data_IF_779070640463
#
_entry.id   IF_779070640463
#
_cell.length_a   1.000
_cell.length_b   1.000
_cell.length_c   1.000
_cell.angle_alpha   90.00
_cell.angle_beta   90.00
_cell.angle_gamma   90.00
#
_symmetry.space_group_name_H-M   'P 1'
#
loop_
_entity.id
_entity.type
_entity.pdbx_description
1 polymer ?
#
# COMPACT_ATOMS: atom_id res chain seq x y z
N UNK A 1 -41.37 9.00 -0.03
CA UNK A 1 -39.80 8.12 0.02
C UNK A 1 -39.14 8.46 -0.81
N UNK A 2 -37.97 9.54 -0.45
CA UNK A 2 -36.65 9.13 -1.84
C UNK A 2 -36.35 8.30 -1.61
N UNK A 3 -36.51 7.91 -3.08
CA UNK A 3 -35.74 6.19 -3.42
C UNK A 3 -34.03 6.41 -3.22
N UNK A 4 -33.65 7.60 -3.24
CA UNK A 4 -31.99 7.76 -2.26
C UNK A 4 -31.68 7.94 -1.03
N UNK A 5 -32.64 7.13 -0.31
CA UNK A 5 -32.48 7.42 1.18
C UNK A 5 -31.80 5.90 1.04
N UNK A 6 -31.42 5.11 0.71
CA UNK A 6 -31.33 4.09 1.09
C UNK A 6 -29.37 4.20 0.19
N UNK A 7 -29.09 3.53 1.15
CA UNK A 7 -27.64 2.98 1.07
C UNK A 7 -27.48 2.13 -0.26
N UNK A 8 -26.53 2.55 -1.24
CA UNK A 8 -26.38 1.33 -2.54
C UNK A 8 -25.43 0.10 -2.14
N UNK A 9 -25.59 -1.22 -2.78
CA UNK A 9 -25.41 -2.27 -2.41
C UNK A 9 -23.63 -2.02 -1.92
N UNK A 10 -23.01 -1.48 -3.00
CA UNK A 10 -21.67 -0.44 -2.94
C UNK A 10 -21.02 -0.29 -1.59
N UNK A 11 -22.20 0.99 -1.50
CA UNK A 11 -21.73 1.89 0.05
C UNK A 11 -21.91 0.62 1.24
N UNK A 12 -23.29 -0.53 1.02
CA UNK A 12 -23.28 -1.64 2.37
C UNK A 12 -21.84 -2.24 2.66
N UNK A 13 -21.45 -3.04 1.22
CA UNK A 13 -20.04 -3.21 1.38
C UNK A 13 -19.36 -2.82 2.28
N UNK A 14 -18.92 -1.55 1.51
CA UNK A 14 -18.22 -0.88 1.91
C UNK A 14 -17.48 -0.56 3.60
N UNK A 15 -19.25 0.08 3.88
CA UNK A 15 -19.42 -0.02 5.39
C UNK A 15 -19.07 -1.10 6.21
N UNK A 16 -19.28 -1.83 5.74
CA UNK A 16 -19.24 -3.48 6.29
C UNK A 16 -17.70 -3.63 6.09
N UNK A 17 -17.39 -3.63 5.03
CA UNK A 17 -15.34 -3.79 5.42
C UNK A 17 -14.46 -2.83 6.56
N UNK A 18 -14.94 -1.71 6.30
CA UNK A 18 -14.43 -0.47 7.17
C UNK A 18 -14.85 -1.34 8.73
N UNK A 19 -16.02 -1.44 8.96
CA UNK A 19 -16.16 -2.07 10.25
C UNK A 19 -15.66 -3.23 10.54
N UNK A 20 -15.51 -4.33 9.28
CA UNK A 20 -14.73 -5.81 9.70
C UNK A 20 -13.31 -5.32 9.99
N UNK A 21 -12.78 -4.68 8.82
CA UNK A 21 -10.89 -3.92 9.05
C UNK A 21 -10.58 -3.52 10.59
N UNK A 22 -11.53 -2.61 11.17
CA UNK A 22 -11.98 -2.26 12.62
C UNK A 22 -11.64 -3.02 13.78
N UNK A 23 -12.67 -4.05 13.66
CA UNK A 23 -13.09 -4.93 14.41
C UNK A 23 -11.79 -5.36 14.57
N UNK A 24 -11.36 -6.29 13.29
CA UNK A 24 -10.17 -6.98 12.95
C UNK A 24 -8.74 -6.62 13.51
N UNK A 25 -9.16 -5.31 13.38
CA UNK A 25 -7.52 -4.78 13.97
C UNK A 25 -7.43 -4.32 15.48
N UNK A 26 -8.31 -4.15 15.77
CA UNK A 26 -8.38 -4.20 17.42
C UNK A 26 -8.57 -5.31 18.31
N UNK A 27 -9.32 -5.91 17.46
CA UNK A 27 -9.43 -7.40 18.58
C UNK A 27 -7.68 -7.66 18.21
N UNK A 28 -6.98 -7.85 17.12
CA UNK A 28 -5.71 -8.27 16.82
C UNK A 28 -4.84 -7.27 17.13
N UNK A 29 -5.02 -6.20 17.75
CA UNK A 29 -4.25 -5.24 18.02
C UNK A 29 -2.95 -5.05 17.17
N UNK A 30 -3.46 -4.73 15.80
CA UNK A 30 -3.19 -4.41 14.95
C UNK A 30 -2.74 -3.17 14.88
N UNK A 31 -3.88 -2.30 15.52
CA UNK A 31 -3.33 -0.79 15.31
C UNK A 31 -4.06 -0.75 16.96
N UNK A 32 -2.65 0.69 17.34
CA UNK A 32 -4.14 1.61 18.39
C UNK A 32 -5.04 1.98 18.08
N UNK A 33 -5.59 3.03 19.17
CA UNK A 33 -6.79 3.90 19.14
C UNK A 33 -6.63 5.00 17.70
N UNK A 34 -5.47 5.67 17.43
CA UNK A 34 -4.85 6.48 16.80
C UNK A 34 -5.14 5.67 15.40
N UNK A 35 -4.35 5.01 15.01
CA UNK A 35 -4.42 4.10 14.12
C UNK A 35 -5.72 3.55 13.93
N UNK A 36 -6.45 2.80 14.74
CA UNK A 36 -7.75 2.43 14.34
C UNK A 36 -9.09 4.19 14.01
N UNK A 37 -8.68 5.03 14.36
CA UNK A 37 -9.46 6.13 14.04
C UNK A 37 -9.07 6.40 12.78
N UNK A 38 -7.99 6.70 12.52
CA UNK A 38 -6.77 6.79 11.28
C UNK A 38 -7.92 5.83 9.89
N UNK A 39 -7.61 4.41 9.93
CA UNK A 39 -8.20 3.63 9.20
C UNK A 39 -8.81 3.56 9.04
N UNK A 40 -9.98 4.24 9.71
CA UNK A 40 -11.69 4.11 9.66
C UNK A 40 -11.57 5.46 8.43
N UNK A 41 -11.11 6.60 8.64
CA UNK A 41 -11.38 7.93 8.00
C UNK A 41 -10.59 7.32 6.35
N UNK A 42 -9.30 6.73 6.20
CA UNK A 42 -8.91 6.40 4.73
C UNK A 42 -9.70 5.53 4.21
N UNK A 43 -10.11 4.22 5.24
CA UNK A 43 -11.16 3.21 4.36
C UNK A 43 -12.32 3.93 3.97
N UNK A 44 -13.00 5.02 5.38
CA UNK A 44 -14.54 5.55 4.32
C UNK A 44 -13.96 6.10 3.21
N UNK A 45 -13.06 7.16 3.11
CA UNK A 45 -12.58 7.74 1.72
C UNK A 45 -12.04 6.82 0.80
N UNK A 46 -11.62 5.88 0.54
CA UNK A 46 -11.21 5.43 -0.46
C UNK A 46 -12.31 4.52 -0.66
N UNK A 47 -12.93 3.34 0.22
CA UNK A 47 -14.22 3.12 -0.35
C UNK A 47 -15.58 4.05 -0.72
N UNK A 48 -15.45 4.95 0.18
CA UNK A 48 -16.99 5.96 -0.64
C UNK A 48 -17.00 6.79 -1.77
N UNK A 49 -15.41 7.35 -1.95
CA UNK A 49 -15.21 7.87 -3.10
C UNK A 49 -14.35 7.17 -4.27
N UNK A 50 -13.99 5.98 -3.55
CA UNK A 50 -13.55 5.47 -4.79
C UNK A 50 -14.35 4.56 -4.78
N UNK A 51 -13.92 3.09 -4.89
CA UNK A 51 -14.87 1.90 -4.59
C UNK A 51 -14.35 0.81 -3.44
N UNK A 52 -15.61 -0.46 -2.97
CA UNK A 52 -15.25 -0.93 -1.85
C UNK A 52 -14.16 -2.15 -2.22
N UNK A 53 -14.00 -2.22 -3.85
CA UNK A 53 -12.63 -3.00 -4.26
C UNK A 53 -11.64 -2.53 -4.01
N UNK A 54 -11.35 -1.28 -4.32
CA UNK A 54 -10.47 -0.44 -3.87
C UNK A 54 -9.95 -0.63 -2.22
N UNK A 55 -10.75 -0.55 -1.01
CA UNK A 55 -10.67 -0.94 0.09
C UNK A 55 -10.24 -2.39 0.73
N UNK A 56 -10.34 -3.14 -0.18
CA UNK A 56 -10.25 -4.63 -0.39
C UNK A 56 -8.64 -4.69 -0.55
N UNK A 57 -8.36 -4.35 -1.72
CA UNK A 57 -6.95 -4.45 -1.84
C UNK A 57 -5.90 -3.76 -1.01
N UNK A 58 -6.60 -2.44 -0.52
CA UNK A 58 -5.55 -2.13 0.99
C UNK A 58 -6.11 -2.74 2.04
N UNK A 59 -6.75 -4.33 2.21
CA UNK A 59 -6.80 -4.83 3.24
C UNK A 59 -6.09 -5.47 3.34
N UNK A 60 -5.63 -6.38 2.12
CA UNK A 60 -4.60 -7.25 1.99
C UNK A 60 -3.13 -6.52 2.10
N UNK A 61 -3.05 -5.38 1.89
CA UNK A 61 -1.92 -4.70 1.76
C UNK A 61 -1.72 -4.77 4.20
N UNK A 62 -2.80 -4.78 4.49
CA UNK A 62 -2.81 -4.23 5.92
C UNK A 62 -2.76 -5.72 6.29
N UNK A 63 -3.07 -6.56 6.21
CA UNK A 63 -3.18 -7.84 6.86
C UNK A 63 -1.65 -8.66 6.45
N UNK A 64 -1.10 -8.47 5.63
CA UNK A 64 -0.30 -9.05 5.06
C UNK A 64 1.62 -8.12 5.27
N UNK A 65 1.47 -7.43 5.77
CA UNK A 65 2.13 -5.82 5.95
C UNK A 65 2.49 -6.24 7.52
N UNK A 66 1.03 -6.24 8.10
CA UNK A 66 1.24 -6.64 9.90
C UNK A 66 1.52 -7.73 10.17
N UNK A 67 1.35 -9.09 9.47
CA UNK A 67 1.68 -10.10 9.63
C UNK A 67 3.59 -10.16 9.27
N UNK A 68 3.60 -9.63 8.77
CA UNK A 68 5.20 -9.27 8.17
C UNK A 68 5.59 -8.59 9.63
N UNK A 69 5.00 -7.56 9.90
CA UNK A 69 5.81 -6.57 10.61
C UNK A 69 5.78 -7.92 12.34
N UNK A 70 5.45 -8.42 12.56
CA UNK A 70 5.07 -9.20 13.43
C UNK A 70 5.65 -10.78 13.48
N UNK A 71 6.20 -10.95 12.19
CA UNK A 71 6.98 -12.07 12.08
C UNK A 71 8.44 -11.94 12.51
N UNK A 72 8.96 -12.70 13.42
CA UNK A 72 9.81 -12.72 13.86
C UNK A 72 10.57 -11.58 14.91
N UNK A 73 9.14 -11.07 15.28
CA UNK A 73 9.53 -9.32 16.44
C UNK A 73 10.59 -9.93 16.98
N UNK A 74 10.71 -10.57 18.02
CA UNK A 74 11.50 -10.87 19.25
C UNK A 74 13.59 -10.77 18.41
N UNK A 75 13.42 -11.62 17.12
CA UNK A 75 14.74 -10.88 16.74
C UNK A 75 15.08 -10.10 16.19
N UNK A 76 13.83 -9.13 15.28
CA UNK A 76 14.28 -7.68 15.23
C UNK A 76 14.11 -7.25 16.15
N UNK A 77 13.57 -7.24 17.58
CA UNK A 77 13.63 -6.34 18.68
C UNK A 77 15.11 -6.65 19.24
N UNK A 78 15.69 -7.68 19.34
CA UNK A 78 17.01 -7.91 19.63
C UNK A 78 18.56 -7.20 18.73
N UNK A 79 17.74 -7.09 17.97
CA UNK A 79 18.67 -6.31 16.64
C UNK A 79 18.51 -4.41 16.80
N UNK A 80 17.63 -4.11 17.44
CA UNK A 80 17.12 -2.86 17.55
C UNK A 80 16.56 -2.50 16.22
N UNK A 81 16.09 -3.12 15.72
CA UNK A 81 15.08 -2.71 14.28
C UNK A 81 13.48 -2.90 14.12
N UNK A 82 12.90 -3.08 15.15
CA UNK A 82 11.91 -3.31 15.08
C UNK A 82 11.12 -1.91 14.87
N UNK A 83 9.78 -2.33 14.40
CA UNK A 83 9.21 -1.52 14.97
C UNK A 83 8.63 -1.30 16.13
N UNK A 84 8.50 0.11 16.19
CA UNK A 84 7.97 0.50 18.17
C UNK A 84 6.55 -0.28 18.42
N UNK A 85 6.24 -0.01 19.92
CA UNK A 85 5.50 -0.58 20.58
C UNK A 85 4.56 -1.79 20.20
N UNK A 86 5.71 -2.94 19.95
CA UNK A 86 5.50 -4.50 19.85
C UNK A 86 5.10 -4.33 18.87
N UNK A 87 4.73 -3.45 17.59
CA UNK A 87 4.61 -3.83 15.71
C UNK A 87 2.83 -3.24 15.92
N UNK A 88 2.48 -2.53 16.78
CA UNK A 88 2.01 -2.13 17.30
C UNK A 88 1.40 -0.67 16.53
N UNK A 89 0.55 -0.28 15.02
CA UNK A 89 0.88 0.73 14.17
C UNK A 89 -0.11 1.93 14.87
N UNK A 90 0.24 3.20 14.82
CA UNK A 90 -0.49 3.98 14.97
C UNK A 90 -1.08 4.94 13.82
N UNK A 91 -1.84 6.31 13.95
CA UNK A 91 -1.93 6.84 12.67
C UNK A 91 -0.73 7.36 11.91
N UNK A 92 0.15 7.66 11.91
CA UNK A 92 1.30 8.28 11.27
C UNK A 92 1.37 6.78 10.14
N UNK A 93 2.05 5.33 11.10
CA UNK A 93 1.72 4.91 9.81
C UNK A 93 0.56 4.37 8.83
N UNK A 94 -0.22 4.64 9.49
CA UNK A 94 -1.71 4.46 8.47
C UNK A 94 -2.01 5.57 7.54
N UNK A 95 -1.34 6.72 7.69
CA UNK A 95 -1.58 7.99 6.95
C UNK A 95 -0.32 7.56 5.68
N UNK A 96 1.06 7.21 6.44
CA UNK A 96 1.96 7.48 5.14
C UNK A 96 1.52 5.96 4.30
N UNK A 97 1.25 5.14 4.55
CA UNK A 97 0.57 4.35 2.95
C UNK A 97 -0.61 4.35 2.68
N UNK A 98 -1.81 5.22 3.31
CA UNK A 98 -2.93 5.20 3.25
C UNK A 98 -2.85 6.72 2.62
N UNK A 99 -2.52 7.62 3.12
CA UNK A 99 -3.02 8.98 2.28
C UNK A 99 -2.93 8.83 1.14
N UNK A 100 -1.67 8.18 0.04
CA UNK A 100 -1.20 8.64 -1.16
C UNK A 100 -2.77 7.94 -1.63
N UNK A 101 -3.32 6.82 -1.54
CA UNK A 101 -4.23 5.96 -2.14
C UNK A 101 -5.34 7.13 -1.61
N UNK A 102 -6.09 7.44 -0.85
CA UNK A 102 -6.95 8.54 -0.17
C UNK A 102 -6.90 9.64 -1.52
N UNK A 103 -5.71 10.16 -1.59
CA UNK A 103 -5.56 11.30 -2.66
C UNK A 103 -6.09 10.47 -3.88
N UNK A 104 -5.62 9.52 -4.40
CA UNK A 104 -6.55 9.15 -5.89
C UNK A 104 -7.81 8.57 -5.16
N UNK A 105 -8.26 7.99 -4.63
CA UNK A 105 -9.63 8.27 -4.37
C UNK A 105 -10.50 10.06 -4.08
N UNK A 106 -10.27 10.74 -3.88
CA UNK A 106 -10.55 11.93 -3.97
C UNK A 106 -10.47 12.70 -5.34
N UNK A 107 -9.48 12.26 -6.20
CA UNK A 107 -9.65 12.91 -7.11
C UNK A 107 -10.28 11.84 -8.55
N UNK A 108 -10.31 10.61 -8.27
CA UNK A 108 -11.33 9.89 -8.75
C UNK A 108 -13.08 10.18 -8.70
N UNK A 109 -13.18 10.84 -7.64
CA UNK A 109 -14.97 11.67 -7.30
C UNK A 109 -15.03 12.37 -8.01
N UNK A 110 -13.93 13.67 -8.68
CA UNK A 110 -13.89 14.76 -9.73
C UNK A 110 -13.60 14.53 -10.74
N UNK A 111 -12.94 13.24 -11.06
CA UNK A 111 -12.72 13.10 -12.03
C UNK A 111 -13.07 12.08 -13.13
N UNK A 112 -12.79 11.99 -14.56
CA UNK A 112 -13.40 10.83 -15.11
C UNK A 112 -11.78 10.22 -15.90
N UNK A 113 -11.95 9.01 -15.37
CA UNK A 113 -10.71 8.38 -15.78
C UNK A 113 -10.31 6.89 -14.90
N UNK A 114 -9.56 6.18 -16.06
CA UNK A 114 -9.75 4.57 -15.25
C UNK A 114 -8.57 4.11 -14.50
N UNK A 115 -7.09 5.36 -14.74
CA UNK A 115 -6.10 5.17 -14.23
C UNK A 115 -6.22 5.64 -12.66
N UNK A 116 -7.29 5.60 -12.15
CA UNK A 116 -7.73 5.93 -11.00
C UNK A 116 -7.33 4.63 -9.95
N UNK A 117 -8.31 3.98 -10.65
CA UNK A 117 -7.95 2.47 -10.27
C UNK A 117 -6.99 1.93 -9.86
N UNK A 118 -6.04 1.73 -10.83
CA UNK A 118 -4.47 1.25 -10.89
C UNK A 118 -3.58 2.29 -10.28
N UNK A 119 -3.90 3.63 -10.24
CA UNK A 119 -3.22 4.72 -9.41
C UNK A 119 -3.20 4.03 -8.24
N UNK A 120 -4.41 3.95 -7.47
CA UNK A 120 -5.02 3.52 -6.32
C UNK A 120 -4.11 1.65 -6.03
N UNK A 121 -4.02 0.85 -6.86
CA UNK A 121 -3.63 -0.40 -6.75
C UNK A 121 -1.81 -0.11 -6.97
N UNK A 122 -1.13 0.75 -7.48
CA UNK A 122 -0.01 1.06 -7.65
C UNK A 122 0.76 0.89 -6.12
N UNK A 123 -0.42 2.10 -5.24
CA UNK A 123 -0.05 2.63 -4.08
C UNK A 123 -0.08 1.44 -3.23
N UNK A 124 -0.56 0.53 -3.42
CA UNK A 124 -0.32 -0.54 -2.17
C UNK A 124 0.13 -1.53 -2.50
N UNK A 125 0.50 -1.61 -4.04
CA UNK A 125 1.27 -2.57 -4.23
C UNK A 125 2.75 -1.91 -3.67
N UNK A 126 3.11 -0.69 -3.91
CA UNK A 126 4.26 -0.44 -3.31
C UNK A 126 4.51 -0.35 -1.81
N UNK A 127 3.55 0.03 -1.06
CA UNK A 127 3.26 -0.18 0.43
C UNK A 127 3.46 -1.33 1.16
N UNK A 128 2.91 -2.56 -0.24
CA UNK A 128 3.21 -3.87 0.53
C UNK A 128 4.61 -4.36 -0.41
N UNK A 129 5.17 -4.27 -1.17
CA UNK A 129 6.58 -4.06 -1.52
C UNK A 129 7.79 -3.66 -0.88
N UNK A 130 7.41 -2.34 -0.29
CA UNK A 130 8.08 -1.68 0.87
C UNK A 130 8.22 -2.16 1.87
N UNK A 131 7.03 -2.68 2.62
CA UNK A 131 7.08 -3.44 4.05
C UNK A 131 7.35 -4.55 4.21
N UNK A 132 7.32 -5.76 2.76
CA UNK A 132 7.68 -6.78 3.24
C UNK A 132 9.24 -6.92 3.02
N UNK A 133 10.10 -5.89 1.95
CA UNK A 133 11.25 -5.85 1.67
C UNK A 133 12.00 -5.34 3.19
N UNK A 134 11.36 -4.32 3.99
CA UNK A 134 12.08 -3.96 5.10
C UNK A 134 11.76 -4.87 6.18
N UNK A 135 10.61 -5.61 6.62
CA UNK A 135 10.12 -6.67 7.69
C UNK A 135 10.98 -7.93 7.19
N UNK A 136 11.20 -8.47 5.92
CA UNK A 136 11.76 -9.38 5.60
C UNK A 136 13.48 -9.42 5.50
N UNK A 137 13.39 -8.28 4.52
CA UNK A 137 14.82 -8.02 4.78
C UNK A 137 15.76 -8.03 5.38
N UNK A 138 15.15 -7.25 6.64
CA UNK A 138 16.38 -6.34 7.65
C UNK A 138 16.90 -7.69 8.69
N UNK A 139 16.49 -9.21 8.22
CA UNK A 139 16.82 -10.00 9.28
C UNK A 139 18.66 -10.53 7.92
N UNK A 140 18.64 -10.26 7.08
CA UNK A 140 19.63 -10.77 6.13
C UNK A 140 20.70 -10.09 6.30
N UNK A 141 21.94 -11.15 6.49
CA UNK A 141 23.39 -10.06 6.77
C UNK A 141 23.92 -9.96 5.43
N UNK A 142 23.21 -9.79 4.70
CA UNK A 142 24.21 -9.77 2.96
C UNK A 142 23.32 -8.31 2.41
N UNK A 143 23.11 -6.92 3.32
CA UNK A 143 22.55 -6.22 2.96
C UNK A 143 23.60 -5.20 2.24
N UNK A 144 23.27 -4.43 1.21
CA UNK A 144 24.09 -3.95 1.07
C UNK A 144 23.34 -2.06 0.68
N UNK A 145 23.88 -0.90 0.65
CA UNK A 145 23.52 0.23 0.39
C UNK A 145 22.69 -0.03 -0.90
N UNK A 146 21.98 1.04 -1.47
CA UNK A 146 21.31 1.26 -2.55
C UNK A 146 22.38 2.32 -3.70
N UNK A 147 22.79 2.79 -2.74
CA UNK A 147 23.62 4.23 -3.26
C UNK A 147 25.05 3.95 -3.80
N UNK A 148 25.38 2.75 -3.04
CA UNK A 148 27.47 3.11 -3.43
C UNK A 148 27.67 1.31 -3.57
N UNK A 149 26.39 0.12 -2.93
CA UNK A 149 26.58 -0.98 -3.23
C UNK A 149 27.56 -1.37 -1.82
N UNK A 150 27.84 -0.58 -0.65
CA UNK A 150 29.14 -1.32 -0.23
C UNK A 150 27.63 -2.01 1.05
N UNK A 151 28.72 -3.00 1.86
CA UNK A 151 28.33 -3.60 2.92
C UNK A 151 27.43 -2.65 4.25
N UNK A 152 25.79 -2.58 4.54
CA UNK A 152 26.26 -2.11 5.44
C UNK A 152 25.12 -3.21 6.74
N UNK A 153 24.87 -2.98 7.61
CA UNK A 153 24.19 -3.41 8.67
C UNK A 153 22.74 -3.46 8.25
N UNK A 154 22.47 -5.12 8.28
CA UNK A 154 20.53 -5.18 8.19
C UNK A 154 19.95 -4.12 9.07
N UNK A 155 18.95 -3.65 8.26
CA UNK A 155 17.78 -2.91 9.01
C UNK A 155 18.47 -1.41 8.40
N UNK A 156 19.50 -1.00 7.99
CA UNK A 156 19.89 0.69 7.79
C UNK A 156 18.93 0.84 6.61
N UNK A 157 18.49 1.97 6.33
CA UNK A 157 17.58 2.81 5.52
C UNK A 157 18.56 2.67 4.33
N UNK A 158 17.52 2.28 3.54
CA UNK A 158 18.46 2.23 1.82
C UNK A 158 19.33 1.14 1.88
N UNK A 159 19.10 0.22 2.50
CA UNK A 159 19.66 -1.17 2.80
C UNK A 159 19.17 -2.19 1.87
N UNK A 160 19.44 -2.59 0.68
CA UNK A 160 18.59 -4.02 0.01
C UNK A 160 19.75 -4.96 0.29
N UNK A 161 18.96 -5.85 0.29
CA UNK A 161 19.39 -7.51 0.41
C UNK A 161 18.47 -8.31 -0.79
N UNK A 162 19.21 -9.68 -0.76
CA UNK A 162 18.77 -10.71 -1.60
C UNK A 162 16.85 -11.12 -1.43
N UNK A 163 16.95 -11.52 0.16
CA UNK A 163 15.52 -11.91 0.58
C UNK A 163 14.55 -10.84 0.86
N UNK A 164 15.19 -9.38 0.92
CA UNK A 164 14.19 -8.02 0.96
C UNK A 164 13.88 -8.23 -0.11
N UNK A 165 14.73 -7.86 -1.50
CA UNK A 165 14.13 -7.78 -3.39
C UNK A 165 13.43 -8.85 -3.23
N UNK A 166 13.40 -10.11 -2.90
CA UNK A 166 12.71 -11.11 -3.59
C UNK A 166 11.28 -10.98 -2.33
N UNK A 167 11.39 -10.49 -1.12
CA UNK A 167 9.93 -10.18 -0.52
C UNK A 167 8.83 -8.90 -1.47
N UNK A 168 9.78 -7.82 -1.83
CA UNK A 168 8.98 -6.94 -2.58
C UNK A 168 8.77 -7.51 -3.88
N UNK A 169 9.04 -8.33 -4.50
CA UNK A 169 8.77 -8.81 -5.77
C UNK A 169 7.72 -9.41 -5.47
N UNK A 170 8.03 -10.29 -4.29
CA UNK A 170 6.25 -11.17 -3.96
C UNK A 170 4.96 -10.45 -3.76
N UNK A 171 5.67 -9.26 -2.58
CA UNK A 171 4.15 -8.18 -2.48
C UNK A 171 3.82 -7.64 -3.30
N UNK A 172 4.21 -6.82 -4.17
CA UNK A 172 3.96 -6.54 -5.75
C UNK A 172 3.08 -7.46 -6.52
N UNK A 173 3.86 -8.17 -6.95
CA UNK A 173 3.07 -9.88 -7.35
C UNK A 173 1.75 -10.19 -7.12
N UNK A 174 1.36 -10.17 -5.30
CA UNK A 174 0.06 -10.18 -4.38
C UNK A 174 -0.69 -9.40 -5.07
N UNK A 175 -0.56 -8.30 -4.66
CA UNK A 175 -1.39 -6.60 -5.34
C UNK A 175 -1.61 -6.86 -6.54
N UNK A 176 -0.75 -7.34 -7.77
CA UNK A 176 -1.36 -7.26 -8.50
C UNK A 176 -2.28 -8.60 -9.51
N UNK A 177 -2.10 -9.54 -8.14
CA UNK A 177 -3.27 -11.05 -8.73
C UNK A 177 -4.01 -10.02 -7.81
N UNK A 178 -3.92 -9.59 -6.68
CA UNK A 178 -5.56 -9.47 -6.17
C UNK A 178 -6.32 -8.36 -7.17
N UNK A 179 -5.54 -7.44 -7.67
CA UNK A 179 -5.83 -6.37 -8.32
C UNK A 179 -6.77 -6.95 -9.42
N UNK A 180 -6.00 -7.79 -10.31
CA UNK A 180 -7.06 -8.05 -11.25
C UNK A 180 -7.77 -9.10 -11.16
N UNK A 181 -7.73 -9.98 -10.15
CA UNK A 181 -9.17 -10.51 -9.31
C UNK A 181 -10.43 -9.42 -9.27
N UNK A 182 -9.89 -8.53 -8.78
CA UNK A 182 -11.12 -7.38 -8.40
C UNK A 182 -11.66 -6.18 -9.42
N UNK A 183 -10.81 -6.33 -10.65
CA UNK A 183 -11.27 -5.35 -12.06
C UNK A 183 -12.77 -6.55 -12.40
N UNK A 184 -13.11 -7.14 -12.56
CA UNK A 184 -14.62 -7.51 -12.65
C UNK A 184 -15.90 -7.03 -11.84
N UNK A 185 -15.34 -7.19 -10.54
CA UNK A 185 -16.30 -5.82 -9.22
C UNK A 185 -16.05 -4.67 -9.46
N UNK A 186 -15.26 -4.19 -10.08
CA UNK A 186 -15.07 -2.90 -10.22
C UNK A 186 -16.17 -1.60 -11.18
N UNK A 187 -16.98 -2.49 -11.95
CA UNK A 187 -17.61 -1.74 -12.71
C UNK A 187 -19.04 -1.39 -12.28
N UNK A 188 -19.62 -1.75 -10.93
CA UNK A 188 -20.73 -1.33 -11.11
C UNK A 188 -21.22 -0.35 -10.01
N UNK A 189 -19.72 0.77 -9.39
CA UNK A 189 -19.84 2.13 -9.33
C UNK A 189 -20.14 3.44 -9.82
N UNK A 190 -19.92 4.30 -8.83
CA UNK A 190 -20.03 5.56 -10.14
C UNK A 190 -19.11 6.42 -10.72
N UNK A 191 -17.97 5.18 -10.87
CA UNK A 191 -16.66 5.25 -11.77
C UNK A 191 -16.95 4.33 -12.55
N UNK A 192 -16.86 4.09 -13.73
CA UNK A 192 -17.05 2.95 -14.57
C UNK A 192 -15.11 2.50 -14.55
N UNK A 193 -14.88 1.56 -14.11
CA UNK A 193 -13.50 0.72 -15.00
C UNK A 193 -14.30 0.69 -15.89
N UNK A 194 -13.62 1.11 -16.92
CA UNK A 194 -13.85 0.82 -19.02
C UNK A 194 -13.47 -0.49 -19.16
N UNK A 195 -14.27 -1.26 -20.21
CA UNK A 195 -13.91 -2.26 -20.87
C UNK A 195 -12.68 -2.26 -20.80
N UNK A 196 -12.12 -1.73 -20.94
CA UNK A 196 -10.30 -1.27 -21.76
C UNK A 196 -9.19 -2.16 -20.12
N UNK A 197 -10.01 -2.04 -19.04
CA UNK A 197 -9.55 -2.98 -17.93
C UNK A 197 -9.63 -4.24 -17.91
N UNK A 198 -10.45 -4.34 -18.53
CA UNK A 198 -11.10 -5.90 -18.48
C UNK A 198 -10.34 -6.69 -19.73
N UNK A 199 -10.14 -5.88 -20.74
CA UNK A 199 -9.35 -6.87 -21.98
C UNK A 199 -7.92 -6.61 -21.44
N UNK A 200 -7.77 -5.75 -20.82
CA UNK A 200 -5.91 -5.30 -20.74
C UNK A 200 -5.78 -5.48 -19.29
N UNK A 201 -5.86 -6.67 -18.44
CA UNK A 201 -5.62 -7.46 -17.38
C UNK A 201 -4.40 -7.86 -17.22
N UNK A 202 -3.90 -7.91 -18.18
CA UNK A 202 -2.03 -9.09 -18.42
C UNK A 202 -1.16 -7.53 -18.37
N UNK A 203 -1.43 -6.30 -18.99
CA UNK A 203 -0.80 -5.30 -18.93
C UNK A 203 -1.27 -4.47 -17.45
N UNK A 204 -2.53 -4.56 -16.13
CA UNK A 204 -2.49 -4.40 -15.35
C UNK A 204 -2.04 -5.04 -14.69
N UNK A 205 -2.00 -6.38 -15.03
CA UNK A 205 -1.01 -6.96 -13.48
C UNK A 205 0.55 -6.55 -13.89
N UNK A 206 1.01 -6.27 -14.89
CA UNK A 206 2.17 -6.34 -15.72
C UNK A 206 2.99 -4.83 -14.47
N UNK A 207 1.62 -3.83 -15.25
CA UNK A 207 1.88 -2.50 -14.62
C UNK A 207 2.76 -2.47 -13.39
N UNK A 208 1.65 -3.46 -12.55
CA UNK A 208 1.02 -3.01 -10.92
C UNK A 208 2.24 -3.60 -10.07
N UNK A 209 2.57 -4.89 -10.95
CA UNK A 209 4.04 -5.31 -10.08
C UNK A 209 5.27 -5.04 -10.11
N UNK A 210 5.51 -4.13 -11.70
CA UNK A 210 6.51 -3.67 -12.07
C UNK A 210 6.68 -2.58 -11.28
N UNK A 211 5.78 -1.82 -10.92
CA UNK A 211 5.23 -0.58 -10.17
C UNK A 211 5.61 -0.92 -8.61
N UNK A 212 5.22 -1.70 -8.38
CA UNK A 212 5.52 -1.87 -7.18
C UNK A 212 6.50 -1.86 -6.45
N UNK A 213 7.59 -3.04 -7.42
CA UNK A 213 8.96 -2.83 -7.16
C UNK A 213 10.07 -1.48 -7.17
N UNK A 214 9.32 -0.74 -8.19
CA UNK A 214 10.13 0.23 -8.59
C UNK A 214 9.82 0.88 -7.32
N UNK A 215 8.70 1.49 -7.01
CA UNK A 215 8.39 2.08 -6.15
C UNK A 215 8.86 1.62 -4.85
N UNK A 216 9.38 0.45 -4.25
CA UNK A 216 10.42 0.22 -3.34
C UNK A 216 11.54 0.92 -3.17
N UNK A 217 12.04 0.87 -4.25
CA UNK A 217 13.36 1.20 -4.56
C UNK A 217 13.44 2.90 -4.70
N UNK A 218 12.43 3.29 -4.82
CA UNK A 218 12.22 4.74 -4.58
C UNK A 218 12.47 4.82 -3.27
N UNK A 219 11.44 3.87 -2.23
CA UNK A 219 11.57 4.55 -0.94
C UNK A 219 13.03 4.00 -0.51
N UNK A 220 13.83 3.16 -0.48
CA UNK A 220 15.38 2.87 -0.45
C UNK A 220 16.27 4.06 -0.61
N UNK A 221 16.00 4.50 -2.21
CA UNK A 221 16.78 5.65 -1.94
C UNK A 221 16.32 7.09 -1.22
N UNK A 222 15.12 7.03 -1.02
CA UNK A 222 14.81 8.42 -0.32
C UNK A 222 15.35 8.41 1.14
N UNK A 223 14.67 6.82 1.73
CA UNK A 223 15.42 6.49 3.19
C UNK A 223 17.20 6.89 3.00
N UNK A 224 18.41 6.34 2.14
CA UNK A 224 19.05 6.60 2.24
C UNK A 224 19.49 7.74 1.82
N UNK A 225 18.31 8.74 1.21
CA UNK A 225 19.45 10.09 0.99
C UNK A 225 18.23 11.23 1.51
N UNK A 226 17.52 11.13 2.54
CA UNK A 226 17.29 12.10 3.35
C UNK A 226 16.61 11.90 4.40
N UNK A 227 15.80 10.57 5.18
CA UNK A 227 15.89 9.93 5.94
C UNK A 227 17.34 10.12 6.95
N UNK A 228 18.43 9.35 6.32
CA UNK A 228 19.79 9.43 7.37
C UNK A 228 20.45 10.56 7.24
N UNK A 229 19.94 11.36 6.32
CA UNK A 229 20.17 13.22 6.83
C UNK A 229 19.65 13.81 7.42
N UNK A 230 18.30 13.49 8.11
CA UNK A 230 17.22 13.92 8.91
C UNK A 230 16.59 15.37 8.51
N UNK A 231 16.84 15.15 7.55
CA UNK A 231 15.44 15.81 6.46
C UNK A 231 14.28 15.67 6.36
N UNK A 232 13.89 13.95 6.38
CA UNK A 232 12.43 13.76 6.46
C UNK A 232 12.29 12.52 7.16
N UNK A 233 11.36 12.05 7.91
CA UNK A 233 11.44 10.88 8.93
C UNK A 233 10.82 9.88 8.07
N UNK A 234 10.85 8.55 8.30
CA UNK A 234 9.93 7.42 7.59
C UNK A 234 8.53 7.33 7.15
N UNK A 235 7.99 8.41 7.80
CA UNK A 235 6.85 8.01 7.36
C UNK A 235 6.20 9.06 5.86
N UNK A 236 7.37 10.33 6.01
CA UNK A 236 7.57 10.79 4.91
C UNK A 236 7.91 10.01 3.63
N UNK A 237 8.68 9.33 3.82
CA UNK A 237 9.65 8.71 2.94
C UNK A 237 8.46 7.69 2.65
N UNK A 238 7.67 6.66 3.24
CA UNK A 238 6.67 5.66 2.93
C UNK A 238 5.22 6.57 2.20
N UNK A 239 5.51 7.72 2.70
CA UNK A 239 4.45 8.51 1.68
C UNK A 239 4.56 8.70 0.45
N UNK A 240 5.70 9.60 0.34
CA UNK A 240 6.27 10.04 -1.07
C UNK A 240 6.22 8.61 -1.86
N UNK A 241 6.90 7.52 -1.22
CA UNK A 241 7.09 6.40 -2.61
C UNK A 241 5.85 5.81 -2.74
N UNK A 242 4.94 5.54 -1.73
CA UNK A 242 3.72 5.26 -2.35
C UNK A 242 3.16 6.46 -3.30
N UNK A 243 2.99 7.48 -3.36
CA UNK A 243 2.47 8.53 -4.01
C UNK A 243 3.04 8.36 -5.33
N UNK A 244 4.59 8.14 -5.09
CA UNK A 244 5.58 7.89 -6.62
C UNK A 244 4.41 6.81 -7.68
N UNK A 245 4.18 5.43 -6.91
CA UNK A 245 3.54 4.65 -7.79
C UNK A 245 1.91 4.59 -8.24
N UNK A 246 1.29 5.96 -7.86
CA UNK A 246 0.00 6.59 -8.43
C UNK A 246 0.46 7.47 -9.73
N UNK A 247 1.48 8.12 -9.53
CA UNK A 247 2.44 9.03 -10.49
C UNK A 247 2.96 8.47 -11.67
N UNK A 248 3.33 6.94 -11.26
CA UNK A 248 4.17 6.21 -12.16
C UNK A 248 3.03 5.42 -12.79
N UNK A 249 1.71 5.73 -12.49
CA UNK A 249 0.59 4.51 -12.98
C UNK A 249 -0.18 5.55 -14.02
N UNK A 250 -0.47 7.11 -13.36
CA UNK A 250 -0.70 7.90 -14.49
C UNK A 250 0.03 8.41 -15.52
N UNK A 251 1.63 8.13 -15.43
CA UNK A 251 2.31 8.36 -16.55
C UNK A 251 2.27 7.52 -17.79
N UNK A 252 2.01 5.76 -17.07
CA UNK A 252 2.04 4.56 -17.71
C UNK A 252 0.54 4.63 -18.57
N UNK A 253 -0.59 4.81 -18.01
CA UNK A 253 -1.66 4.98 -18.71
C UNK A 253 -1.89 5.17 -19.85
N UNK A 254 -2.02 6.42 -20.24
CA UNK A 254 -1.63 6.78 -21.33
C UNK A 254 -0.87 6.55 -22.77
N UNK A 255 -0.20 5.39 -22.30
CA UNK A 255 1.23 4.96 -22.73
C UNK A 255 1.37 3.49 -23.10
N UNK A 256 0.54 2.83 -22.14
CA UNK A 256 0.35 1.03 -22.07
C UNK A 256 -1.08 0.85 -22.59
N UNK A 257 -2.29 2.16 -21.93
CA UNK A 257 -3.29 1.69 -22.40
C UNK A 257 -4.31 2.29 -23.15
#
# INVERSE_FOLDING_TARGET
>A
MDPNXYLTQDQMISLALVAALLLXSGARRXLDASGLFAAMLVGLVISLLGHWTWLAIMVVFLVLGSAATRWKFEEKSAMSIXEGNEGVRGWRNVLANGAAPSIVAILSWQGDGDWYFLGMACCASVALSDTLASEIGSLDPRTRSIINLEAVPPGTNGGMSPTGTLAAITGSLIIAVVTVLMIPYSHDGFHHSSSLLVDSRDKAFVLIAIVGWIGCQVDSILGALLENEGYIGKHSVNFLATLSGALMAFIAWGRVF
#
